data_IF_800693478037
#
_entry.id   IF_800693478037
#
_cell.length_a   1.000
_cell.length_b   1.000
_cell.length_c   1.000
_cell.angle_alpha   90.00
_cell.angle_beta   90.00
_cell.angle_gamma   90.00
#
_symmetry.space_group_name_H-M   'P 1'
#
loop_
_entity.id
_entity.type
_entity.pdbx_description
1 polymer ?
#
# COMPACT_ATOMS: atom_id res chain seq x y z
N UNK A 1 17.36 18.67 10.81
CA UNK A 1 17.93 16.73 10.68
C UNK A 1 16.99 16.39 9.89
N UNK A 2 15.65 16.13 10.14
CA UNK A 2 14.64 15.51 9.49
C UNK A 2 14.68 15.00 7.89
N UNK A 3 14.54 16.68 7.23
CA UNK A 3 14.84 17.15 5.44
C UNK A 3 16.19 16.49 5.54
N UNK A 4 17.11 16.34 6.23
CA UNK A 4 18.09 15.08 5.59
C UNK A 4 18.50 14.44 5.87
N UNK A 5 17.81 13.88 6.36
CA UNK A 5 17.54 12.22 6.49
C UNK A 5 16.35 11.89 5.97
N UNK A 6 15.73 12.59 5.61
CA UNK A 6 14.16 12.02 4.99
C UNK A 6 14.19 12.42 3.82
N UNK A 7 14.31 13.69 3.49
CA UNK A 7 14.67 14.41 2.31
C UNK A 7 12.91 15.39 2.20
N UNK A 8 12.57 16.41 1.90
CA UNK A 8 11.41 17.27 1.70
C UNK A 8 10.31 16.56 1.25
N UNK A 9 10.50 15.90 0.11
CA UNK A 9 9.28 15.54 0.30
C UNK A 9 8.54 14.22 0.65
N UNK A 10 9.67 13.76 2.26
CA UNK A 10 8.61 12.91 2.84
C UNK A 10 7.81 14.08 4.04
N UNK A 11 7.51 15.15 4.12
CA UNK A 11 7.19 15.78 4.78
C UNK A 11 5.41 15.54 4.60
N UNK A 12 4.98 15.74 3.80
CA UNK A 12 3.84 15.09 3.22
C UNK A 12 3.09 14.03 3.86
N UNK A 13 3.88 12.88 4.40
CA UNK A 13 4.08 11.98 4.99
C UNK A 13 4.10 12.04 6.54
N UNK A 14 4.21 13.44 7.33
CA UNK A 14 5.02 13.52 8.71
C UNK A 14 2.90 14.01 9.18
N UNK A 15 2.86 13.46 10.30
CA UNK A 15 1.70 13.79 10.72
C UNK A 15 2.09 14.21 12.45
N UNK A 16 2.21 15.22 13.29
CA UNK A 16 2.29 15.75 14.42
C UNK A 16 1.25 15.95 15.44
N UNK A 17 1.15 15.02 16.25
CA UNK A 17 0.85 14.57 16.96
C UNK A 17 0.84 15.45 18.80
N UNK A 18 -0.55 16.11 18.66
CA UNK A 18 -0.08 16.70 20.33
C UNK A 18 -0.81 16.19 20.72
N UNK A 19 -0.70 15.55 22.13
CA UNK A 19 -1.04 15.11 23.19
C UNK A 19 -1.20 15.57 25.02
N UNK A 20 -2.09 15.37 25.71
CA UNK A 20 -2.09 15.40 26.77
C UNK A 20 -3.41 16.93 27.37
N UNK A 21 -3.79 16.93 26.03
CA UNK A 21 -5.51 17.89 25.93
C UNK A 21 -6.51 17.56 27.21
N UNK A 22 -6.56 18.52 28.15
CA UNK A 22 -7.52 18.61 29.21
C UNK A 22 -7.02 18.00 30.48
N UNK A 23 -5.71 18.10 30.62
CA UNK A 23 -4.48 17.74 31.72
C UNK A 23 -4.61 19.02 32.68
N UNK A 24 -4.64 20.25 31.77
CA UNK A 24 -4.48 21.34 33.05
C UNK A 24 -5.36 22.49 32.28
N UNK A 25 -6.14 22.67 33.09
CA UNK A 25 -7.33 23.69 33.03
C UNK A 25 -6.70 25.52 32.99
N UNK A 26 -5.67 25.75 33.67
CA UNK A 26 -4.88 26.75 33.83
C UNK A 26 -4.42 27.12 32.01
N UNK A 27 -3.99 26.51 31.37
CA UNK A 27 -3.35 26.41 29.91
C UNK A 27 -3.72 26.74 29.32
N UNK A 28 -3.96 27.58 28.09
CA UNK A 28 -4.95 27.85 27.11
C UNK A 28 -3.70 26.68 26.28
N UNK A 29 -3.93 25.71 25.76
CA UNK A 29 -3.85 24.89 25.05
C UNK A 29 -4.13 25.17 23.15
N UNK A 30 -4.89 25.87 23.07
CA UNK A 30 -5.21 26.61 21.72
C UNK A 30 -4.49 27.35 21.21
N UNK A 31 -4.01 28.44 22.24
CA UNK A 31 -2.82 29.31 21.80
C UNK A 31 -1.75 28.79 21.61
N UNK A 32 -1.22 27.86 22.77
CA UNK A 32 -0.22 26.89 22.29
C UNK A 32 0.08 26.28 20.83
N UNK A 33 -1.05 25.38 20.72
CA UNK A 33 -0.85 24.88 19.42
C UNK A 33 -1.03 26.00 18.18
N UNK A 34 -1.51 27.20 18.66
CA UNK A 34 -1.65 28.29 17.37
C UNK A 34 0.06 28.75 17.24
N UNK A 35 1.12 29.06 18.23
CA UNK A 35 1.98 29.28 18.13
C UNK A 35 3.17 27.82 17.34
N UNK A 36 2.68 26.76 17.82
CA UNK A 36 3.92 25.50 17.39
C UNK A 36 2.88 25.28 15.84
N UNK A 37 2.23 25.80 15.42
CA UNK A 37 1.51 25.84 13.85
C UNK A 37 2.13 27.01 13.33
N UNK A 38 1.95 28.60 14.10
CA UNK A 38 2.34 29.27 13.31
C UNK A 38 3.87 29.58 13.31
N UNK A 39 4.68 29.19 13.96
CA UNK A 39 6.37 29.26 14.59
C UNK A 39 6.94 28.13 14.05
N UNK A 40 6.86 27.28 15.18
CA UNK A 40 7.79 26.07 15.57
C UNK A 40 7.78 25.15 14.02
N UNK A 41 6.68 24.90 14.11
CA UNK A 41 5.99 24.09 12.86
C UNK A 41 5.34 23.95 11.73
N UNK A 42 5.85 25.53 11.01
CA UNK A 42 5.38 26.32 9.91
C UNK A 42 6.77 25.54 8.56
N UNK A 43 7.58 25.47 8.64
CA UNK A 43 8.49 24.84 7.28
C UNK A 43 7.49 23.78 7.41
N UNK A 44 7.45 22.73 8.37
CA UNK A 44 6.98 21.23 7.99
C UNK A 44 5.70 21.48 7.54
N UNK A 45 4.54 22.26 7.85
CA UNK A 45 3.13 22.28 7.72
C UNK A 45 3.26 23.09 6.00
N UNK A 46 4.25 23.90 5.49
CA UNK A 46 4.32 24.59 4.45
C UNK A 46 4.65 23.09 3.41
N UNK A 47 5.31 22.10 3.84
CA UNK A 47 5.98 21.11 3.52
C UNK A 47 4.79 19.65 3.07
N UNK A 48 3.50 20.08 3.47
CA UNK A 48 2.52 19.58 3.91
C UNK A 48 1.69 18.42 5.08
N UNK A 49 2.54 18.87 6.01
CA UNK A 49 2.83 17.89 7.26
C UNK A 49 1.33 18.48 8.11
N UNK A 50 1.03 17.01 8.91
CA UNK A 50 -0.63 17.56 9.25
C UNK A 50 -0.63 17.62 10.63
N UNK A 51 -1.21 18.36 11.54
CA UNK A 51 -1.23 18.17 13.15
C UNK A 51 -2.53 17.52 13.37
N UNK A 52 -2.33 16.60 14.44
CA UNK A 52 -3.88 16.08 15.26
C UNK A 52 -3.53 16.00 16.78
N UNK A 53 -4.75 15.86 17.01
CA UNK A 53 -5.02 15.53 18.71
C UNK A 53 -5.08 14.53 19.24
N UNK A 54 -4.05 13.95 20.23
CA UNK A 54 -5.13 13.08 21.27
C UNK A 54 -5.46 13.43 22.07
N UNK A 55 -6.85 13.30 22.39
CA UNK A 55 -7.85 14.16 23.08
C UNK A 55 -7.72 13.22 24.68
N UNK A 56 -7.76 14.01 25.69
CA UNK A 56 -8.15 12.88 26.91
C UNK A 56 -9.14 12.73 27.23
N UNK A 57 -9.74 11.92 27.62
CA UNK A 57 -10.69 11.32 27.57
C UNK A 57 -11.85 10.58 26.55
N UNK A 58 -10.93 10.59 25.34
CA UNK A 58 -11.48 10.20 23.76
C UNK A 58 -9.92 9.18 23.06
N UNK A 59 -9.45 8.93 24.15
CA UNK A 59 -7.70 8.41 23.48
C UNK A 59 -8.19 7.57 22.30
N UNK A 60 -8.89 6.87 22.82
CA UNK A 60 -9.23 5.92 21.30
C UNK A 60 -9.40 6.21 20.47
N UNK A 61 -10.62 7.05 20.19
CA UNK A 61 -11.52 7.51 19.48
C UNK A 61 -10.50 8.43 18.45
N UNK A 62 -9.70 9.13 19.52
CA UNK A 62 -8.94 10.02 18.63
C UNK A 62 -7.13 9.27 18.16
N UNK A 63 -7.30 8.37 18.58
CA UNK A 63 -6.17 7.38 18.09
C UNK A 63 -6.20 6.82 16.72
N UNK A 64 -7.27 6.13 17.06
CA UNK A 64 -8.26 5.51 16.07
C UNK A 64 -8.14 6.63 14.45
N UNK A 65 -8.47 8.16 14.88
CA UNK A 65 -8.49 9.02 14.08
C UNK A 65 -7.56 9.22 13.35
N UNK A 66 -6.33 8.86 14.10
CA UNK A 66 -4.53 9.69 13.60
C UNK A 66 -4.30 8.17 12.42
N UNK A 67 -4.88 7.03 12.76
CA UNK A 67 -4.52 5.95 12.28
C UNK A 67 -4.97 6.26 10.71
N UNK A 68 -6.44 6.58 11.15
CA UNK A 68 -6.98 6.45 9.73
C UNK A 68 -6.23 7.65 8.87
N UNK A 69 -6.27 8.86 9.12
CA UNK A 69 -6.15 10.16 8.79
C UNK A 69 -4.44 9.63 8.11
N UNK A 70 -3.83 8.69 8.72
CA UNK A 70 -2.14 8.45 7.85
C UNK A 70 -2.61 7.17 7.06
N UNK A 71 -4.05 6.36 7.18
CA UNK A 71 -4.06 5.27 6.05
C UNK A 71 -5.01 5.82 4.78
N UNK A 72 -5.56 6.73 5.08
CA UNK A 72 -6.26 7.81 3.50
C UNK A 72 -5.79 8.33 2.85
N UNK A 73 -4.43 8.37 3.41
CA UNK A 73 -3.20 9.30 2.42
C UNK A 73 -2.11 7.81 1.44
N UNK A 74 -2.56 6.75 2.40
CA UNK A 74 -2.02 5.57 1.68
C UNK A 74 -2.92 4.77 0.71
N UNK A 75 -4.32 5.33 1.09
CA UNK A 75 -5.04 4.81 0.25
C UNK A 75 -5.02 5.33 -1.01
N UNK A 76 -5.07 6.72 -0.99
CA UNK A 76 -5.75 7.62 -1.53
C UNK A 76 -4.44 8.31 -2.94
N UNK A 77 -3.20 7.83 -2.02
CA UNK A 77 -1.71 7.58 -3.09
C UNK A 77 -2.29 6.05 -3.19
N UNK A 78 -3.20 5.81 -4.26
CA UNK A 78 -3.20 4.38 -4.65
C UNK A 78 -2.31 3.56 -4.53
N UNK A 79 -2.49 2.64 -4.49
CA UNK A 79 -1.90 1.07 -4.88
C UNK A 79 -2.69 1.60 -6.66
N UNK A 80 -1.63 2.91 -7.08
CA UNK A 80 -1.23 3.17 -8.78
C UNK A 80 -0.50 1.55 -8.68
N UNK A 81 -1.51 0.59 -9.29
CA UNK A 81 -0.93 -0.47 -9.96
C UNK A 81 0.16 0.06 -10.52
N UNK A 82 1.33 -0.56 -10.18
CA UNK A 82 2.53 -0.18 -10.16
C UNK A 82 2.67 -1.38 -11.91
N UNK A 83 3.12 -0.95 -13.06
CA UNK A 83 2.86 -1.46 -14.39
C UNK A 83 3.23 -3.02 -13.85
N UNK A 84 3.85 -3.68 -13.26
CA UNK A 84 4.10 -5.42 -12.74
C UNK A 84 2.71 -5.61 -11.69
N UNK A 85 1.97 -4.59 -11.27
CA UNK A 85 0.28 -4.81 -10.37
C UNK A 85 -0.26 -5.31 -11.49
N UNK A 86 -0.65 -4.47 -12.44
CA UNK A 86 -1.48 -3.76 -13.03
C UNK A 86 -1.51 -5.35 -13.72
N UNK A 87 -0.29 -5.70 -14.69
CA UNK A 87 -0.31 -6.96 -15.53
C UNK A 87 -0.05 -8.04 -14.77
N UNK A 88 0.36 -7.94 -13.26
CA UNK A 88 0.08 -9.50 -12.54
C UNK A 88 -2.00 -9.79 -12.53
N UNK A 89 -2.69 -8.34 -12.18
CA UNK A 89 -3.84 -8.64 -11.94
C UNK A 89 -4.85 -9.08 -13.76
N UNK A 90 -3.86 -8.72 -14.63
CA UNK A 90 -4.58 -8.56 -16.11
C UNK A 90 -4.00 -10.32 -16.13
N UNK A 91 -2.74 -10.97 -15.90
CA UNK A 91 -2.22 -12.20 -15.78
C UNK A 91 -3.28 -13.45 -15.23
N UNK A 92 -3.51 -12.98 -13.93
CA UNK A 92 -4.44 -13.81 -13.00
C UNK A 92 -6.15 -13.66 -13.71
N UNK A 93 -6.36 -13.16 -14.27
CA UNK A 93 -7.58 -12.89 -14.89
C UNK A 93 -7.55 -13.83 -16.19
N UNK A 94 -6.70 -13.68 -16.75
CA UNK A 94 -6.22 -15.11 -18.53
C UNK A 94 -6.23 -16.04 -17.61
N UNK A 95 -5.76 -16.66 -16.09
CA UNK A 95 -6.46 -17.61 -15.71
C UNK A 95 -6.83 -18.12 -15.33
N UNK A 96 -7.59 -17.20 -14.79
CA UNK A 96 -9.26 -18.08 -14.24
C UNK A 96 -9.71 -18.28 -15.84
N UNK A 97 -10.03 -17.44 -16.59
CA UNK A 97 -10.23 -17.59 -18.00
C UNK A 97 -10.20 -18.80 -18.76
N UNK A 98 -8.71 -18.76 -18.53
CA UNK A 98 -8.42 -20.09 -19.56
C UNK A 98 -8.69 -21.57 -18.43
N UNK A 99 -9.21 -21.37 -17.09
CA UNK A 99 -9.31 -22.53 -16.18
C UNK A 99 -10.86 -23.11 -16.43
N UNK A 100 -11.77 -21.47 -16.84
CA UNK A 100 -12.69 -21.85 -17.15
C UNK A 100 -13.21 -22.94 -18.59
N UNK A 101 -12.35 -22.17 -19.51
CA UNK A 101 -12.22 -22.70 -20.79
C UNK A 101 -11.84 -24.29 -20.97
N UNK A 102 -11.17 -24.64 -20.51
CA UNK A 102 -10.27 -26.31 -19.89
C UNK A 102 -11.23 -26.84 -19.56
N UNK A 103 -12.05 -26.17 -18.44
CA UNK A 103 -13.12 -27.01 -17.82
C UNK A 103 -14.02 -27.47 -18.69
N UNK A 104 -14.61 -26.33 -19.92
CA UNK A 104 -15.79 -26.58 -20.87
C UNK A 104 -15.13 -27.60 -21.98
N UNK A 105 -13.65 -27.49 -22.33
CA UNK A 105 -13.27 -28.41 -23.68
C UNK A 105 -12.98 -29.74 -22.87
N UNK A 106 -12.44 -30.18 -21.81
CA UNK A 106 -12.35 -31.16 -21.20
C UNK A 106 -13.56 -31.99 -21.56
N UNK A 107 -14.56 -30.96 -21.23
CA UNK A 107 -16.38 -32.08 -21.27
C UNK A 107 -16.06 -32.42 -22.88
N UNK A 108 -15.94 -31.68 -23.39
CA UNK A 108 -15.78 -31.87 -25.03
C UNK A 108 -14.89 -32.82 -25.82
N UNK A 109 -13.90 -33.08 -24.75
CA UNK A 109 -12.46 -33.72 -25.57
C UNK A 109 -13.12 -35.11 -24.97
N UNK A 110 -13.67 -35.09 -23.52
CA UNK A 110 -14.50 -36.21 -23.54
C UNK A 110 -15.21 -36.96 -24.33
N UNK A 111 -15.97 -35.99 -25.02
CA UNK A 111 -17.06 -36.28 -25.97
C UNK A 111 -16.42 -36.96 -27.27
N UNK A 112 -14.88 -36.91 -27.20
CA UNK A 112 -14.27 -37.30 -28.49
C UNK A 112 -13.42 -36.50 -29.85
N UNK A 113 -13.93 -35.45 -29.65
CA UNK A 113 -13.59 -34.07 -30.30
C UNK A 113 -12.02 -34.08 -30.33
N UNK A 114 -11.41 -34.32 -31.73
CA UNK A 114 -9.80 -34.19 -31.66
C UNK A 114 -8.96 -32.71 -31.72
N UNK A 115 -10.07 -31.86 -32.07
CA UNK A 115 -9.70 -30.52 -32.04
C UNK A 115 -9.88 -29.88 -30.51
N UNK A 116 -10.67 -30.39 -29.84
CA UNK A 116 -10.75 -30.13 -28.13
C UNK A 116 -9.72 -30.16 -27.76
N UNK A 117 -8.76 -31.72 -27.73
CA UNK A 117 -7.66 -32.40 -27.68
C UNK A 117 -6.24 -31.42 -27.85
N UNK A 118 -6.50 -30.46 -29.08
CA UNK A 118 -5.06 -29.96 -29.33
C UNK A 118 -5.61 -28.44 -28.73
N UNK A 119 -6.19 -27.87 -28.91
CA UNK A 119 -6.83 -26.84 -27.82
C UNK A 119 -6.53 -26.92 -26.52
N UNK A 120 -7.03 -28.09 -25.84
CA UNK A 120 -6.64 -27.92 -24.63
C UNK A 120 -5.05 -27.90 -24.38
N UNK A 121 -4.26 -28.78 -24.86
CA UNK A 121 -2.66 -28.86 -24.80
C UNK A 121 -2.17 -27.52 -24.75
N UNK A 122 -2.92 -26.79 -26.05
CA UNK A 122 -2.16 -25.33 -25.98
C UNK A 122 -2.73 -24.66 -25.43
N UNK A 123 -4.15 -24.29 -24.37
CA UNK A 123 -3.86 -23.73 -22.93
C UNK A 123 -3.32 -24.19 -22.09
N UNK A 124 -2.93 -25.34 -21.92
CA UNK A 124 -2.11 -25.64 -20.63
C UNK A 124 -0.57 -25.34 -20.60
N UNK A 125 -0.18 -25.70 -22.16
CA UNK A 125 0.87 -24.70 -22.33
C UNK A 125 1.15 -22.97 -21.75
N UNK A 126 -0.01 -22.52 -21.92
CA UNK A 126 -0.03 -20.81 -21.73
C UNK A 126 -0.07 -20.74 -20.15
N UNK A 127 -1.05 -21.70 -19.94
CA UNK A 127 -0.61 -21.92 -18.00
C UNK A 127 0.11 -21.87 -17.22
N UNK A 128 1.05 -23.42 -17.90
CA UNK A 128 2.28 -23.40 -17.52
C UNK A 128 3.54 -22.06 -17.30
N UNK A 129 3.34 -21.27 -18.69
CA UNK A 129 4.11 -20.51 -19.06
C UNK A 129 4.26 -19.12 -17.80
N UNK A 130 2.37 -18.63 -17.95
CA UNK A 130 1.94 -17.74 -16.93
C UNK A 130 2.51 -17.97 -15.56
N UNK A 131 2.40 -19.73 -14.78
CA UNK A 131 2.94 -19.92 -13.69
C UNK A 131 4.27 -19.59 -13.20
N UNK A 132 4.82 -19.71 -14.37
CA UNK A 132 6.34 -19.90 -14.35
C UNK A 132 7.08 -18.16 -14.15
N UNK A 133 6.43 -17.03 -14.49
CA UNK A 133 6.65 -15.64 -14.58
C UNK A 133 6.02 -15.39 -13.46
N UNK A 134 5.03 -15.93 -12.50
CA UNK A 134 4.55 -15.76 -11.40
C UNK A 134 5.30 -15.79 -9.94
N UNK A 135 6.04 -17.14 -10.37
CA UNK A 135 7.56 -17.69 -9.55
C UNK A 135 8.77 -16.98 -9.46
N UNK A 136 8.81 -16.06 -10.96
CA UNK A 136 9.79 -15.58 -10.72
C UNK A 136 10.00 -14.13 -10.34
N UNK A 137 8.62 -13.22 -10.27
CA UNK A 137 8.23 -12.39 -9.91
C UNK A 137 8.37 -12.34 -8.44
N UNK A 138 8.07 -13.99 -7.76
CA UNK A 138 8.11 -13.95 -6.29
C UNK A 138 9.77 -13.90 -6.14
N UNK A 139 10.29 -14.24 -7.20
CA UNK A 139 12.10 -14.35 -6.30
C UNK A 139 12.48 -12.68 -6.05
N UNK A 140 11.65 -12.01 -6.88
CA UNK A 140 12.28 -10.54 -7.12
C UNK A 140 11.57 -9.54 -6.01
N UNK A 141 10.64 -9.85 -5.11
CA UNK A 141 9.79 -9.03 -4.23
C UNK A 141 10.45 -9.31 -2.97
N UNK A 142 11.22 -10.25 -2.28
CA UNK A 142 11.77 -10.60 -1.07
C UNK A 142 13.02 -9.87 -1.22
N UNK A 143 13.64 -10.58 -2.51
CA UNK A 143 14.83 -9.44 -2.36
C UNK A 143 14.70 -7.95 -2.65
N UNK A 144 13.56 -7.43 -3.11
CA UNK A 144 13.20 -5.77 -3.10
C UNK A 144 13.02 -5.54 -1.40
N UNK A 145 12.18 -6.04 -0.93
CA UNK A 145 11.81 -6.61 0.69
C UNK A 145 13.36 -6.32 1.66
N UNK A 146 13.96 -7.17 1.28
CA UNK A 146 15.32 -7.27 2.29
C UNK A 146 16.50 -6.02 2.05
N UNK A 147 16.46 -5.61 0.56
CA UNK A 147 17.33 -4.78 0.31
C UNK A 147 16.66 -3.21 0.99
N UNK A 148 14.95 -3.30 1.22
CA UNK A 148 14.78 -2.16 1.22
C UNK A 148 14.89 -2.27 3.03
N UNK A 149 14.56 -3.41 3.80
CA UNK A 149 14.76 -3.76 5.25
C UNK A 149 16.35 -3.20 5.68
N UNK A 150 17.36 -3.47 4.70
CA UNK A 150 18.87 -3.69 4.51
C UNK A 150 19.37 -1.61 4.91
N UNK A 151 18.52 -0.93 4.12
CA UNK A 151 18.73 0.52 3.86
C UNK A 151 17.97 1.07 5.31
N UNK A 152 16.88 0.41 5.73
CA UNK A 152 16.29 0.97 7.03
C UNK A 152 16.84 0.70 8.32
N UNK A 153 17.23 -0.41 8.37
CA UNK A 153 18.31 -0.60 9.86
C UNK A 153 19.43 -0.79 9.51
N UNK A 154 20.38 -0.38 8.34
CA UNK A 154 21.47 -0.40 8.52
C UNK A 154 22.56 1.21 8.73
N UNK A 155 21.44 1.68 9.39
CA UNK A 155 22.26 3.06 9.66
C UNK A 155 22.35 3.34 11.16
#
# INVERSE_FOLDING_TARGET
>A
MFNHLCGESALEKVVLVTSKWGRDSERDFHKREGELKGKHWKTMMDGGARVERLVSGEEQASAWGIVRSILDRVETREIHQTHAARQLRAQLEQMIEAQTQMLASEADAVAGNEEAKTQLQEQEAKVRQIAQQIENLKVSLPKRLARWIKLVMGG
#
